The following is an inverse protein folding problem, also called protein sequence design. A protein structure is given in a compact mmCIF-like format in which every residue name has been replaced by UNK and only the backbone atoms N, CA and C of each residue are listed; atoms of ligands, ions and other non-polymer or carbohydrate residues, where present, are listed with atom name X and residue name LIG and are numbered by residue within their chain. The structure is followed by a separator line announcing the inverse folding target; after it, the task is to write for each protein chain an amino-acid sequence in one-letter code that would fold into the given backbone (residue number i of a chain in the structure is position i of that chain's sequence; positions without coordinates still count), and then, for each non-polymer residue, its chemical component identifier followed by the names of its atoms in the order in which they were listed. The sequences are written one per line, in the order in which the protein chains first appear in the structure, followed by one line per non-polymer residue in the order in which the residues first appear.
data_IF_531147448246
#
_entry.id   IF_531147448246
#
_cell.length_a   1.000
_cell.length_b   1.000
_cell.length_c   1.000
_cell.angle_alpha   90.00
_cell.angle_beta   90.00
_cell.angle_gamma   90.00
#
_symmetry.space_group_name_H-M   'P 1'
#
loop_
_entity.id
_entity.type
_entity.pdbx_description
1 polymer ?
#
# COMPACT_ATOMS: atom_id res chain seq x y z
N UNK A 1 17.71 -67.96 0.56
CA UNK A 1 18.59 -66.53 0.65
C UNK A 1 18.24 -65.77 0.21
N UNK A 2 17.18 -64.53 0.59
CA UNK A 2 16.46 -63.97 0.23
C UNK A 2 15.98 -62.54 1.02
N UNK A 3 15.53 -62.94 2.22
CA UNK A 3 14.75 -61.94 3.21
C UNK A 3 16.05 -61.31 4.16
N UNK A 4 17.22 -61.21 4.19
CA UNK A 4 17.76 -60.86 5.49
C UNK A 4 18.70 -59.40 4.69
N UNK A 5 18.38 -58.69 3.74
CA UNK A 5 18.70 -57.66 3.08
C UNK A 5 17.47 -56.12 2.99
N UNK A 6 17.03 -56.36 3.66
CA UNK A 6 15.77 -55.40 4.04
C UNK A 6 15.55 -54.57 5.33
N UNK A 7 16.58 -55.10 6.15
CA UNK A 7 16.90 -54.36 7.45
C UNK A 7 18.06 -53.45 7.31
N UNK A 8 18.59 -53.82 6.79
CA UNK A 8 19.99 -52.83 6.96
C UNK A 8 20.07 -51.17 6.03
N UNK A 9 19.18 -50.88 5.84
CA UNK A 9 19.00 -49.53 5.34
C UNK A 9 18.17 -48.55 5.82
N UNK A 10 17.51 -49.04 7.22
CA UNK A 10 16.87 -48.39 7.83
C UNK A 10 17.60 -47.54 9.44
N UNK A 11 18.65 -47.36 9.32
CA UNK A 11 19.46 -46.77 10.47
C UNK A 11 20.43 -45.85 10.32
N UNK A 12 20.55 -45.48 8.89
CA UNK A 12 21.33 -44.65 8.91
C UNK A 12 21.42 -43.09 8.88
N UNK A 13 19.44 -43.00 9.26
CA UNK A 13 18.98 -41.72 8.82
C UNK A 13 18.72 -41.33 10.37
N UNK A 14 19.31 -41.72 11.14
CA UNK A 14 19.03 -40.61 12.49
C UNK A 14 20.64 -39.76 13.26
N UNK A 15 21.67 -39.74 12.70
CA UNK A 15 22.88 -39.33 13.24
C UNK A 15 23.24 -37.73 12.20
N UNK A 16 21.85 -37.32 11.64
CA UNK A 16 22.26 -36.03 10.83
C UNK A 16 22.45 -34.72 12.45
N UNK A 17 23.66 -34.52 12.60
CA UNK A 17 24.16 -33.52 13.43
C UNK A 17 23.23 -32.24 12.49
N UNK A 18 22.07 -31.70 13.10
CA UNK A 18 21.16 -30.25 12.26
C UNK A 18 22.97 -29.41 12.87
N UNK A 19 23.35 -29.44 11.73
CA UNK A 19 24.66 -27.74 11.80
C UNK A 19 23.60 -26.95 11.32
N UNK A 20 23.78 -26.01 12.14
CA UNK A 20 23.40 -24.50 12.11
C UNK A 20 23.69 -24.33 10.87
N UNK A 21 22.56 -24.11 9.78
CA UNK A 21 23.06 -23.19 8.93
C UNK A 21 24.30 -21.97 8.62
N UNK A 22 25.62 -22.39 7.77
CA UNK A 22 26.73 -21.27 8.21
C UNK A 22 25.91 -20.16 7.57
N UNK A 23 26.31 -19.11 8.21
CA UNK A 23 26.08 -17.46 7.59
C UNK A 23 26.05 -17.10 6.07
N UNK A 24 26.71 -17.74 5.03
CA UNK A 24 27.34 -17.95 4.06
C UNK A 24 26.25 -18.65 3.00
N UNK A 25 25.54 -19.81 3.64
CA UNK A 25 24.45 -20.60 2.98
C UNK A 25 23.09 -19.71 3.20
N UNK A 26 23.06 -18.97 4.00
CA UNK A 26 21.72 -18.11 4.47
C UNK A 26 22.07 -16.97 3.60
N UNK A 27 22.90 -16.26 3.51
CA UNK A 27 23.13 -15.37 2.11
C UNK A 27 22.90 -15.42 1.14
N UNK A 28 23.38 -16.64 0.66
CA UNK A 28 23.18 -17.31 -0.66
C UNK A 28 21.62 -17.36 -1.15
N UNK A 29 20.80 -18.17 -0.32
CA UNK A 29 19.74 -18.23 0.00
C UNK A 29 18.56 -17.24 0.22
N UNK A 30 19.29 -16.28 0.52
CA UNK A 30 18.03 -14.91 0.68
C UNK A 30 18.91 -14.13 0.28
N UNK A 31 19.54 -13.53 -0.95
CA UNK A 31 19.86 -12.71 -1.05
C UNK A 31 19.35 -11.11 -0.82
N UNK A 32 17.87 -11.32 -0.61
CA UNK A 32 17.45 -9.60 0.19
C UNK A 32 17.76 -9.39 1.34
N UNK A 33 18.07 -10.67 2.25
CA UNK A 33 18.34 -9.85 3.27
C UNK A 33 20.20 -9.22 3.76
N UNK A 34 20.63 -9.51 2.54
CA UNK A 34 22.09 -8.56 2.20
C UNK A 34 21.91 -7.49 1.79
N UNK A 35 21.25 -7.52 0.33
CA UNK A 35 21.48 -6.49 -0.91
C UNK A 35 19.97 -5.46 -0.53
N UNK A 36 19.12 -5.40 0.60
CA UNK A 36 18.67 -4.42 0.68
C UNK A 36 18.69 -3.20 2.24
N UNK A 37 19.77 -4.07 2.84
CA UNK A 37 20.25 -3.16 3.91
C UNK A 37 21.37 -2.46 3.50
N UNK A 38 22.13 -3.34 2.64
CA UNK A 38 23.27 -2.73 1.65
C UNK A 38 22.68 -1.18 0.50
N UNK A 39 21.91 -1.68 -0.05
CA UNK A 39 21.13 -0.11 -0.88
C UNK A 39 20.43 0.62 0.33
N UNK A 40 19.82 0.37 1.46
CA UNK A 40 19.58 1.43 2.43
C UNK A 40 20.62 2.28 2.77
N UNK A 41 21.77 1.63 3.47
CA UNK A 41 23.20 2.17 3.68
C UNK A 41 23.93 2.89 3.04
N UNK A 42 23.89 2.61 1.21
CA UNK A 42 24.32 3.10 -0.08
C UNK A 42 23.69 4.66 -0.04
N UNK A 43 21.98 4.23 0.27
CA UNK A 43 21.36 5.91 0.05
C UNK A 43 21.90 6.80 1.03
N UNK A 44 21.47 6.09 2.38
CA UNK A 44 22.15 7.11 3.62
C UNK A 44 23.72 7.44 3.51
N UNK A 45 24.81 7.23 2.94
CA UNK A 45 25.95 7.63 2.73
C UNK A 45 26.10 8.64 1.77
N UNK A 46 25.31 8.34 0.63
CA UNK A 46 25.26 9.27 -0.77
C UNK A 46 24.67 10.63 0.25
N UNK A 47 23.54 10.56 1.01
CA UNK A 47 22.62 11.64 1.58
C UNK A 47 23.94 12.23 2.58
N UNK A 48 24.78 11.35 3.27
CA UNK A 48 25.89 12.04 4.29
C UNK A 48 26.89 12.67 3.46
N UNK A 49 27.31 12.42 2.20
CA UNK A 49 28.40 12.77 1.92
C UNK A 49 27.72 14.08 0.64
N UNK A 50 26.54 14.13 0.37
CA UNK A 50 26.12 15.32 -0.75
C UNK A 50 26.24 16.52 0.75
N UNK A 51 25.87 16.39 1.71
CA UNK A 51 24.97 17.21 2.90
C UNK A 51 26.47 17.57 3.68
N UNK A 52 27.74 16.96 3.71
CA UNK A 52 28.96 17.56 4.26
C UNK A 52 30.19 17.29 3.44
N UNK A 53 30.07 16.51 2.90
CA UNK A 53 31.74 16.30 1.52
C UNK A 53 31.71 17.58 0.67
N UNK A 54 30.41 17.62 -0.11
CA UNK A 54 30.03 18.55 -1.19
C UNK A 54 29.51 19.72 -0.82
N UNK A 55 29.11 19.70 0.64
CA UNK A 55 28.71 21.08 1.45
C UNK A 55 27.38 21.76 0.50
N UNK A 56 26.40 20.54 0.16
CA UNK A 56 25.27 21.50 -0.53
C UNK A 56 24.40 22.13 0.33
N UNK A 57 24.07 23.25 0.40
CA UNK A 57 23.02 24.37 0.55
C UNK A 57 22.08 23.80 1.28
N UNK A 58 21.95 23.60 3.15
CA UNK A 58 21.07 23.24 3.79
C UNK A 58 19.62 23.50 3.88
N UNK A 59 19.28 24.38 2.87
CA UNK A 59 18.07 24.79 2.11
C UNK A 59 17.52 24.29 1.18
N UNK A 60 18.61 23.08 0.50
CA UNK A 60 18.37 22.13 -0.77
C UNK A 60 18.24 21.36 -0.07
N UNK A 61 19.65 20.37 0.22
CA UNK A 61 19.88 19.44 0.96
C UNK A 61 19.96 19.29 2.70
N UNK A 62 18.90 19.09 3.63
CA UNK A 62 19.54 18.91 5.40
C UNK A 62 20.39 18.23 5.74
N UNK A 63 21.07 17.89 6.33
CA UNK A 63 22.39 17.07 7.29
C UNK A 63 20.78 16.31 7.39
N UNK A 64 21.30 14.79 7.70
CA UNK A 64 20.46 13.85 8.10
C UNK A 64 20.29 13.86 9.82
N UNK A 65 21.20 14.49 10.30
CA UNK A 65 21.16 14.87 12.29
C UNK A 65 20.44 16.20 12.25
N UNK A 66 20.08 17.33 11.07
CA UNK A 66 19.24 17.84 11.50
C UNK A 66 17.37 17.35 11.26
N UNK A 67 17.39 16.36 10.51
CA UNK A 67 16.19 15.73 10.00
C UNK A 67 16.04 15.24 10.86
N UNK A 68 16.68 14.28 11.57
CA UNK A 68 16.30 13.25 12.51
C UNK A 68 15.82 14.46 13.96
N UNK A 69 16.75 15.19 14.28
CA UNK A 69 16.35 16.59 15.30
C UNK A 69 15.10 16.97 15.29
N UNK A 70 14.81 17.47 14.00
CA UNK A 70 13.42 18.19 13.42
C UNK A 70 12.71 17.09 13.77
N UNK A 71 12.82 15.40 13.65
CA UNK A 71 11.84 14.31 13.84
C UNK A 71 11.25 14.00 14.98
N UNK A 72 12.94 14.21 16.18
CA UNK A 72 12.46 13.64 17.54
C UNK A 72 11.71 15.13 18.18
N UNK A 73 12.04 16.22 17.66
CA UNK A 73 11.51 17.76 18.47
C UNK A 73 10.03 17.39 18.33
N UNK A 74 9.57 16.99 16.86
CA UNK A 74 8.35 16.92 16.79
C UNK A 74 7.26 16.30 17.59
N UNK A 75 8.01 15.43 17.71
CA UNK A 75 7.60 13.80 17.88
C UNK A 75 7.54 13.38 19.51
N UNK A 76 7.74 14.75 20.27
CA UNK A 76 8.26 14.84 21.62
C UNK A 76 7.16 15.44 21.98
N UNK A 77 6.58 16.36 21.51
CA UNK A 77 5.29 17.32 21.40
C UNK A 77 4.35 15.89 22.28
N UNK A 78 3.20 16.72 22.97
CA UNK A 78 2.22 16.10 23.39
C UNK A 78 1.49 15.63 22.02
N UNK A 79 0.27 14.53 22.54
CA UNK A 79 -0.45 14.03 21.17
C UNK A 79 -1.40 15.00 21.21
N UNK A 80 -1.91 16.19 21.40
CA UNK A 80 -2.88 16.91 21.61
C UNK A 80 -1.91 18.66 21.38
N UNK A 81 -0.83 18.69 21.14
CA UNK A 81 -0.44 19.62 20.96
C UNK A 81 -0.72 20.25 19.84
N UNK A 82 -0.94 21.43 18.66
CA UNK A 82 -1.27 21.65 17.59
C UNK A 82 0.15 22.07 16.96
N UNK A 83 1.01 22.03 18.37
CA UNK A 83 2.76 22.48 17.49
C UNK A 83 3.67 21.23 16.89
N UNK A 84 3.05 19.69 17.54
CA UNK A 84 3.51 18.31 17.45
C UNK A 84 2.89 18.05 16.27
N UNK A 85 3.73 17.08 16.13
CA UNK A 85 3.99 15.99 14.91
C UNK A 85 2.48 15.27 14.98
N UNK A 86 2.41 14.39 16.16
CA UNK A 86 1.16 13.76 16.72
C UNK A 86 -0.43 13.97 16.22
N UNK A 87 -0.62 15.18 16.50
CA UNK A 87 -1.93 15.95 16.28
C UNK A 87 -2.32 16.38 15.24
N UNK A 88 -1.36 16.58 14.25
CA UNK A 88 -1.20 16.70 12.48
C UNK A 88 -1.45 15.15 11.86
N UNK A 89 -0.42 14.04 12.04
CA UNK A 89 -0.64 13.08 11.62
C UNK A 89 -1.70 12.55 12.34
N UNK A 90 -2.32 12.38 13.21
CA UNK A 90 -3.93 11.56 13.82
C UNK A 90 -5.07 12.27 12.62
N UNK A 91 -5.02 13.10 12.20
CA UNK A 91 -5.77 14.23 11.30
C UNK A 91 -5.25 13.93 9.79
N UNK A 92 -4.23 13.78 9.51
CA UNK A 92 -3.81 13.33 8.21
C UNK A 92 -4.22 11.84 7.98
N UNK A 93 -4.01 11.25 8.86
CA UNK A 93 -4.50 9.55 8.88
C UNK A 93 -6.28 9.64 8.85
N UNK A 94 -6.86 10.07 9.49
CA UNK A 94 -8.30 10.18 9.94
C UNK A 94 -8.85 10.55 8.28
N UNK A 95 -8.51 11.20 7.78
CA UNK A 95 -8.84 11.84 6.32
C UNK A 95 -8.23 10.95 5.50
N UNK A 96 -7.62 10.01 5.05
CA UNK A 96 -6.99 9.13 4.42
C UNK A 96 -7.74 8.08 4.75
N UNK A 97 -7.97 7.47 5.72
CA UNK A 97 -8.74 6.79 6.19
C UNK A 97 -10.08 6.97 5.64
N UNK A 98 -11.04 7.82 5.88
CA UNK A 98 -11.90 8.32 5.02
C UNK A 98 -11.96 7.87 4.00
N UNK A 99 -11.38 8.88 3.30
CA UNK A 99 -11.30 8.87 1.18
C UNK A 99 -10.97 7.62 0.97
N UNK A 100 -9.90 6.46 1.61
CA UNK A 100 -9.83 5.31 1.39
C UNK A 100 -10.97 4.07 1.32
N UNK A 101 -11.79 4.28 2.78
CA UNK A 101 -13.25 3.48 2.94
C UNK A 101 -14.03 3.94 1.72
N UNK A 102 -14.09 5.41 1.66
CA UNK A 102 -15.58 5.79 0.72
C UNK A 102 -14.65 5.24 -0.55
N UNK A 103 -13.48 5.78 -1.10
CA UNK A 103 -13.01 5.37 -2.85
C UNK A 103 -13.29 4.29 -2.50
N UNK A 104 -12.62 3.02 -1.81
CA UNK A 104 -12.48 1.74 -1.77
C UNK A 104 -13.65 0.88 -2.33
N UNK A 105 -15.06 1.30 -1.39
CA UNK A 105 -16.16 0.60 -1.31
C UNK A 105 -16.77 0.87 -2.47
N UNK A 106 -16.95 2.03 -2.63
CA UNK A 106 -17.38 2.51 -4.42
C UNK A 106 -16.60 2.10 -5.56
N UNK A 107 -15.31 2.25 -5.74
CA UNK A 107 -14.55 1.59 -6.14
C UNK A 107 -14.80 -0.23 -6.59
N UNK A 108 -14.85 -0.87 -5.69
CA UNK A 108 -15.26 -2.37 -6.11
C UNK A 108 -16.79 -2.88 -6.21
N UNK A 109 -17.51 -1.73 -5.49
CA UNK A 109 -19.10 -2.19 -6.07
C UNK A 109 -19.47 -1.57 -7.12
N UNK A 110 -18.56 -0.78 -7.86
CA UNK A 110 -18.84 -0.34 -9.30
C UNK A 110 -18.02 -1.06 -10.15
N UNK A 111 -16.98 -1.60 -9.72
CA UNK A 111 -16.07 -2.59 -10.98
C UNK A 111 -16.15 -3.71 -10.87
N UNK A 112 -17.66 -4.28 -9.96
CA UNK A 112 -17.84 -5.59 -9.86
C UNK A 112 -18.93 -5.43 -10.94
N UNK A 113 -19.97 -4.47 -10.65
CA UNK A 113 -21.14 -4.15 -11.50
C UNK A 113 -21.25 -3.83 -12.74
N UNK A 114 -19.78 -3.26 -13.29
CA UNK A 114 -19.55 -3.03 -14.95
C UNK A 114 -19.64 -4.50 -15.27
N UNK A 115 -18.50 -5.26 -15.08
CA UNK A 115 -18.23 -6.38 -15.60
C UNK A 115 -19.61 -6.99 -15.21
N UNK A 116 -19.82 -7.75 -14.52
CA UNK A 116 -21.10 -8.30 -14.43
C UNK A 116 -22.07 -8.26 -15.78
N UNK A 117 -22.51 -7.02 -16.39
CA UNK A 117 -23.09 -7.12 -17.47
C UNK A 117 -21.97 -6.67 -18.70
N UNK A 118 -21.74 -7.55 -19.86
CA UNK A 118 -21.02 -7.45 -20.72
C UNK A 118 -20.77 -6.30 -21.37
N UNK A 119 -22.28 -5.93 -21.64
CA UNK A 119 -22.64 -4.56 -22.50
C UNK A 119 -22.27 -3.36 -21.48
N UNK A 120 -22.19 -3.82 -20.50
CA UNK A 120 -21.95 -2.21 -19.41
C UNK A 120 -20.48 -2.19 -19.50
N UNK A 121 -20.11 -3.07 -19.64
CA UNK A 121 -18.11 -3.21 -19.67
C UNK A 121 -17.42 -2.64 -20.96
N UNK A 122 -18.64 -2.69 -22.29
CA UNK A 122 -17.73 -2.82 -23.25
C UNK A 122 -17.95 -1.11 -22.97
N UNK A 123 -19.26 -0.95 -22.98
CA UNK A 123 -19.44 1.03 -23.46
C UNK A 123 -18.72 1.61 -21.93
N UNK A 124 -18.28 1.20 -21.00
CA UNK A 124 -17.91 2.01 -19.82
C UNK A 124 -16.55 1.89 -19.70
N UNK A 125 -15.53 1.00 -20.27
CA UNK A 125 -14.26 0.54 -20.69
C UNK A 125 -13.33 2.28 -21.16
N UNK A 126 -13.88 2.43 -22.49
CA UNK A 126 -13.22 3.69 -22.78
C UNK A 126 -13.33 4.91 -21.51
N UNK A 127 -14.15 4.98 -20.78
CA UNK A 127 -14.46 6.32 -19.99
C UNK A 127 -13.76 5.92 -18.69
N UNK A 128 -13.40 4.62 -17.92
CA UNK A 128 -12.84 4.63 -16.93
C UNK A 128 -11.55 4.58 -17.36
N UNK A 129 -11.00 4.09 -18.60
CA UNK A 129 -9.63 4.64 -19.23
C UNK A 129 -8.86 5.91 -19.31
N UNK A 130 -9.80 6.94 -19.56
CA UNK A 130 -9.91 8.06 -20.01
C UNK A 130 -9.92 8.92 -18.55
N UNK A 131 -10.91 8.56 -17.58
CA UNK A 131 -11.05 9.45 -15.96
C UNK A 131 -9.55 8.50 -15.64
N UNK A 132 -9.25 7.67 -15.55
CA UNK A 132 -7.87 7.19 -14.89
C UNK A 132 -6.69 7.80 -15.57
N UNK A 133 -6.50 8.31 -16.43
CA UNK A 133 -5.32 9.24 -17.12
C UNK A 133 -5.83 10.40 -16.63
N UNK A 134 -6.74 11.10 -16.46
CA UNK A 134 -7.00 12.46 -15.66
C UNK A 134 -5.94 12.61 -14.11
N UNK A 135 -5.24 13.96 -14.33
CA UNK A 135 -4.06 14.39 -13.37
C UNK A 135 -5.30 14.64 -12.13
N UNK A 136 -5.56 13.78 -11.07
CA UNK A 136 -6.03 13.56 -10.12
C UNK A 136 -5.95 14.69 -9.46
N UNK A 137 -4.89 14.87 -8.97
CA UNK A 137 -4.20 15.76 -7.84
C UNK A 137 -4.70 17.31 -8.35
N UNK A 138 -4.48 17.71 -9.73
CA UNK A 138 -5.25 18.89 -10.47
C UNK A 138 -6.41 19.40 -10.14
N UNK A 139 -7.02 18.35 -9.59
CA UNK A 139 -8.62 18.68 -8.66
C UNK A 139 -9.08 19.29 -7.61
N UNK A 140 -7.59 19.43 -6.96
CA UNK A 140 -7.36 19.67 -5.74
C UNK A 140 -7.90 21.12 -5.29
N UNK A 141 -7.93 22.27 -6.03
CA UNK A 141 -7.73 23.43 -5.92
C UNK A 141 -9.40 23.61 -6.54
N UNK A 142 -10.16 22.57 -7.01
CA UNK A 142 -11.47 22.42 -7.24
C UNK A 142 -11.98 22.57 -6.59
N UNK A 143 -11.85 20.95 -5.52
CA UNK A 143 -12.42 20.95 -4.18
C UNK A 143 -12.53 21.53 -3.38
N UNK A 144 -11.82 22.82 -3.38
CA UNK A 144 -11.33 23.87 -2.68
C UNK A 144 -13.37 24.79 -2.66
N UNK A 145 -12.65 25.02 -4.06
CA UNK A 145 -14.52 26.06 -4.20
C UNK A 145 -15.28 25.40 -4.16
N UNK A 146 -15.75 23.87 -4.38
CA UNK A 146 -17.07 23.23 -4.52
C UNK A 146 -17.48 22.98 -2.94
N UNK A 147 -16.19 22.38 -1.55
CA UNK A 147 -16.82 21.74 -0.48
C UNK A 147 -16.16 22.92 0.56
N UNK A 148 -15.52 23.84 -0.20
CA UNK A 148 -14.36 24.03 1.29
C UNK A 148 -13.41 24.13 1.74
N UNK A 149 -12.47 24.92 2.66
CA UNK A 149 -10.99 24.21 3.26
C UNK A 149 -11.68 23.30 4.57
N UNK A 150 -13.06 22.53 4.20
CA UNK A 150 -13.31 21.65 5.63
C UNK A 150 -12.96 20.17 5.25
N UNK A 151 -12.88 19.13 5.93
CA UNK A 151 -13.00 17.90 6.06
C UNK A 151 -13.46 17.43 4.49
N UNK A 152 -14.83 17.78 4.09
CA UNK A 152 -15.19 16.99 3.01
C UNK A 152 -14.23 16.96 1.33
N UNK A 153 -14.07 18.07 1.36
CA UNK A 153 -13.49 18.37 0.18
C UNK A 153 -11.78 17.48 0.24
N UNK A 154 -11.18 17.22 1.38
CA UNK A 154 -9.87 16.48 0.99
C UNK A 154 -10.15 14.94 1.20
N UNK A 155 -11.28 14.51 1.83
CA UNK A 155 -12.10 13.07 2.39
C UNK A 155 -12.26 12.42 0.78
N UNK A 156 -13.02 13.56 -0.36
CA UNK A 156 -13.35 13.82 -1.36
C UNK A 156 -12.60 13.24 -2.35
N UNK A 157 -11.66 14.41 -2.69
CA UNK A 157 -10.29 14.11 -3.34
C UNK A 157 -9.19 12.65 -3.01
N UNK A 158 -9.35 12.64 -2.01
CA UNK A 158 -8.47 11.29 -1.26
C UNK A 158 -9.43 9.94 -1.92
N UNK A 159 -10.81 10.08 -1.84
CA UNK A 159 -11.79 9.02 -1.93
C UNK A 159 -11.22 8.73 -3.90
N UNK A 160 -12.22 9.90 -4.38
CA UNK A 160 -11.58 9.80 -6.37
C UNK A 160 -10.00 9.40 -6.47
N UNK A 161 -8.75 9.54 -5.95
CA UNK A 161 -7.66 9.05 -6.04
C UNK A 161 -7.34 7.48 -5.64
N UNK A 162 -8.23 7.03 -4.68
CA UNK A 162 -8.64 5.52 -4.24
C UNK A 162 -9.59 4.62 -4.93
N UNK A 163 -10.28 5.32 -5.96
CA UNK A 163 -11.74 4.79 -6.34
C UNK A 163 -10.77 3.76 -7.29
N UNK A 164 -10.12 4.81 -8.31
CA UNK A 164 -9.65 4.13 -9.50
C UNK A 164 -9.01 3.11 -9.61
N UNK A 165 -7.85 2.52 -8.73
CA UNK A 165 -7.11 2.06 -8.51
C UNK A 165 -8.02 0.08 -8.03
N UNK A 166 -8.90 0.14 -7.06
CA UNK A 166 -9.96 -0.41 -6.62
C UNK A 166 -10.72 -1.02 -7.70
N UNK A 167 -11.31 -0.22 -8.32
CA UNK A 167 -12.24 -0.47 -9.41
C UNK A 167 -11.43 -1.57 -10.44
N UNK A 168 -10.39 -0.48 -11.20
CA UNK A 168 -9.83 -1.48 -11.96
C UNK A 168 -9.23 -2.94 -11.64
N UNK A 169 -8.60 -2.96 -10.11
CA UNK A 169 -8.57 -4.03 -10.04
C UNK A 169 -9.70 -5.24 -9.57
N UNK A 170 -10.55 -4.42 -9.53
CA UNK A 170 -11.66 -5.12 -9.25
C UNK A 170 -12.20 -5.96 -10.17
N UNK A 171 -12.72 -5.38 -11.52
CA UNK A 171 -12.94 -5.55 -13.11
C UNK A 171 -11.80 -6.63 -13.32
N UNK A 172 -10.42 -6.36 -13.22
CA UNK A 172 -9.68 -7.96 -13.80
C UNK A 172 -9.79 -8.81 -12.86
N UNK A 173 -9.91 -8.95 -11.70
CA UNK A 173 -10.32 -10.23 -10.58
C UNK A 173 -11.60 -10.82 -11.30
N UNK A 174 -12.63 -9.85 -11.68
CA UNK A 174 -13.98 -10.88 -11.97
C UNK A 174 -13.30 -11.81 -13.32
N UNK A 175 -12.71 -11.19 -14.38
CA UNK A 175 -12.19 -11.35 -15.75
C UNK A 175 -11.46 -12.19 -15.72
N UNK A 176 -10.62 -12.81 -14.58
CA UNK A 176 -9.27 -13.50 -14.02
C UNK A 176 -10.69 -14.92 -13.89
N UNK A 177 -11.61 -15.04 -14.01
CA UNK A 177 -12.51 -16.33 -13.49
C UNK A 177 -12.34 -17.05 -14.87
N UNK A 178 -11.94 -17.94 -14.81
CA UNK A 178 -11.35 -19.42 -16.07
C UNK A 178 -13.26 -19.52 -16.84
N UNK A 179 -13.48 -19.56 -17.64
CA UNK A 179 -15.01 -19.73 -18.41
C UNK A 179 -15.41 -21.23 -18.10
N UNK A 180 -14.38 -22.36 -17.69
CA UNK A 180 -14.49 -23.82 -17.30
C UNK A 180 -15.13 -23.71 -16.01
N UNK A 181 -14.33 -23.50 -15.21
CA UNK A 181 -15.01 -22.93 -14.10
C UNK A 181 -16.67 -22.60 -13.69
N UNK A 182 -16.83 -21.97 -14.50
CA UNK A 182 -18.49 -21.06 -14.51
C UNK A 182 -19.05 -22.32 -15.36
N UNK A 183 -18.74 -22.85 -16.69
CA UNK A 183 -19.55 -23.79 -17.11
C UNK A 183 -19.63 -25.25 -16.03
N UNK A 184 -18.48 -25.54 -15.44
CA UNK A 184 -18.69 -26.67 -14.31
C UNK A 184 -19.99 -26.14 -12.95
N UNK A 185 -19.71 -25.35 -12.68
CA UNK A 185 -21.06 -24.93 -12.15
C UNK A 185 -22.19 -24.87 -12.25
N UNK A 186 -22.51 -25.03 -13.98
CA UNK A 186 -23.72 -24.70 -14.53
C UNK A 186 -24.42 -26.18 -14.38
N UNK A 187 -23.25 -27.28 -14.81
CA UNK A 187 -23.03 -28.59 -15.22
C UNK A 187 -23.60 -29.11 -13.62
N UNK A 188 -23.13 -28.27 -13.01
CA UNK A 188 -23.55 -28.96 -11.76
C UNK A 188 -24.86 -28.18 -10.81
N UNK A 189 -26.04 -27.64 -11.92
CA UNK A 189 -26.86 -26.96 -11.19
C UNK A 189 -26.73 -25.58 -10.51
N UNK A 190 -25.46 -25.02 -10.19
CA UNK A 190 -25.89 -24.40 -9.48
C UNK A 190 -26.44 -23.12 -9.88
N UNK A 191 -27.20 -22.23 -8.66
CA UNK A 191 -27.71 -21.05 -8.67
C UNK A 191 -26.62 -19.66 -9.26
N UNK A 192 -27.33 -18.98 -9.76
CA UNK A 192 -26.37 -17.79 -9.66
C UNK A 192 -25.88 -17.22 -8.28
N UNK A 193 -26.81 -17.30 -7.23
CA UNK A 193 -25.75 -16.69 -6.26
C UNK A 193 -24.31 -17.33 -5.70
N UNK A 194 -24.73 -18.84 -6.23
CA UNK A 194 -24.10 -19.60 -5.72
C UNK A 194 -22.39 -19.56 -6.50
N UNK A 195 -22.90 -18.83 -7.83
CA UNK A 195 -21.72 -19.35 -8.58
C UNK A 195 -20.70 -17.58 -7.93
N UNK A 196 -21.79 -16.81 -8.01
CA UNK A 196 -21.09 -15.54 -7.73
C UNK A 196 -20.47 -15.40 -6.18
N UNK A 197 -21.22 -16.27 -5.20
CA UNK A 197 -20.81 -16.13 -3.69
C UNK A 197 -19.15 -17.23 -3.39
N UNK A 198 -19.56 -18.36 -4.57
CA UNK A 198 -18.64 -19.77 -3.75
C UNK A 198 -17.69 -19.37 -5.21
N UNK A 199 -17.47 -19.02 -6.29
CA UNK A 199 -16.52 -19.01 -7.23
C UNK A 199 -15.76 -17.35 -7.81
N UNK A 200 -16.64 -16.72 -8.47
CA UNK A 200 -16.51 -15.70 -8.72
C UNK A 200 -15.98 -14.42 -7.21
N UNK A 201 -16.51 -14.05 -6.17
CA UNK A 201 -15.67 -13.24 -5.31
C UNK A 201 -14.51 -13.78 -4.47
N UNK A 202 -14.57 -14.99 -4.63
CA UNK A 202 -13.11 -15.77 -3.98
C UNK A 202 -11.96 -15.51 -4.97
N UNK A 203 -12.49 -15.94 -6.21
CA UNK A 203 -11.00 -15.72 -7.04
C UNK A 203 -10.86 -14.14 -7.04
N UNK A 204 -11.97 -13.24 -7.58
CA UNK A 204 -11.79 -12.05 -7.33
C UNK A 204 -10.80 -11.14 -5.95
N UNK A 205 -11.00 -11.77 -4.85
CA UNK A 205 -10.49 -11.10 -3.66
C UNK A 205 -8.87 -10.98 -3.97
N UNK A 206 -7.98 -11.72 -3.99
CA UNK A 206 -6.69 -11.32 -4.35
C UNK A 206 -5.80 -10.02 -4.99
N UNK A 207 -6.81 -9.77 -6.01
CA UNK A 207 -7.25 -8.70 -6.98
C UNK A 207 -7.04 -7.62 -6.12
N UNK A 208 -8.24 -7.60 -5.88
CA UNK A 208 -9.12 -6.46 -4.83
C UNK A 208 -8.07 -6.01 -3.69
N UNK A 209 -7.41 -6.83 -3.41
CA UNK A 209 -6.42 -6.32 -1.97
C UNK A 209 -5.19 -6.20 -3.04
N UNK A 210 -4.69 -6.56 -3.96
CA UNK A 210 -3.94 -6.01 -5.05
C UNK A 210 -4.20 -4.06 -5.07
N UNK A 211 -5.60 -3.99 -5.82
CA UNK A 211 -5.98 -2.47 -5.89
C UNK A 211 -6.09 -1.88 -4.59
N UNK A 212 -6.21 -2.71 -3.22
CA UNK A 212 -6.62 -2.26 -1.83
C UNK A 212 -4.73 -1.37 -1.48
N UNK A 213 -4.63 -2.71 -1.72
CA UNK A 213 -2.52 -2.07 -1.37
C UNK A 213 -2.35 -1.24 -2.48
N UNK A 214 -2.28 -0.54 -3.68
CA UNK A 214 -2.21 0.55 -4.19
C UNK A 214 -3.01 1.91 -3.68
N UNK A 215 -4.49 1.40 -3.40
CA UNK A 215 -5.08 2.52 -3.01
C UNK A 215 -4.78 2.95 -1.47
N UNK A 216 -4.19 2.14 -0.44
CA UNK A 216 -3.42 2.56 0.66
C UNK A 216 -2.28 3.48 1.02
N UNK A 217 -1.51 3.42 -0.55
CA UNK A 217 -0.52 4.34 -0.89
C UNK A 217 -1.05 5.54 -1.02
N UNK A 218 -1.83 5.40 -2.16
CA UNK A 218 -2.46 7.16 -2.61
C UNK A 218 -3.13 7.75 -1.97
N UNK A 219 -4.08 6.72 -0.80
CA UNK A 219 -4.78 7.33 0.18
C UNK A 219 -4.33 8.86 1.14
N UNK A 220 -3.11 8.37 1.31
CA UNK A 220 -2.18 9.48 2.27
C UNK A 220 -1.98 10.85 1.33
N UNK A 221 -1.19 10.22 -0.20
CA UNK A 221 -1.43 11.48 -1.42
C UNK A 221 -2.22 12.31 -1.55
N UNK A 222 -3.25 11.88 -0.90
CA UNK A 222 -4.86 11.81 -1.63
C UNK A 222 -5.15 13.41 -0.34
N UNK A 223 -4.65 12.55 0.65
CA UNK A 223 -4.99 13.34 2.15
C UNK A 223 -3.82 14.66 2.55
N UNK A 224 -2.73 14.76 1.79
CA UNK A 224 -2.24 15.48 1.91
C UNK A 224 -1.86 16.92 0.72
N UNK A 225 -2.79 16.40 -0.47
CA UNK A 225 -2.59 17.09 -1.47
C UNK A 225 -3.97 18.07 -1.01
N UNK A 226 -4.68 17.74 -0.86
CA UNK A 226 -6.33 18.27 0.23
C UNK A 226 -5.60 19.32 1.33
N UNK A 227 -4.81 18.53 1.90
CA UNK A 227 -4.12 19.94 2.74
C UNK A 227 -3.27 20.59 2.34
N UNK A 228 -2.27 20.63 1.29
CA UNK A 228 -1.74 21.46 0.70
C UNK A 228 -2.42 22.84 0.26
N UNK A 229 -3.70 22.58 -0.45
CA UNK A 229 -4.44 23.47 -0.77
C UNK A 229 -5.17 24.36 0.29
N UNK A 230 -4.53 24.45 1.29
CA UNK A 230 -5.06 25.70 2.45
C UNK A 230 -5.88 25.00 3.35
N UNK A 231 -5.55 23.83 4.02
CA UNK A 231 -5.96 23.03 5.53
C UNK A 231 -5.28 23.82 6.11
N UNK A 232 -6.00 24.52 7.25
CA UNK A 232 -5.43 24.86 8.89
C UNK A 232 -4.73 23.61 9.57
N UNK A 233 -4.92 22.30 9.52
CA UNK A 233 -4.07 21.36 10.03
C UNK A 233 -3.93 20.34 9.15
N UNK A 234 -3.31 19.63 9.60
CA UNK A 234 -2.03 18.27 9.07
C UNK A 234 -1.27 18.42 8.43
N UNK A 235 -0.33 17.02 8.08
CA UNK A 235 1.07 16.84 7.77
C UNK A 235 1.31 17.91 6.25
N UNK A 236 0.33 17.55 5.54
CA UNK A 236 0.13 18.45 4.17
C UNK A 236 -0.03 20.10 4.75
N UNK A 237 -0.13 20.59 5.47
CA UNK A 237 -0.41 22.03 5.91
C UNK A 237 0.73 22.50 6.59
N UNK A 238 1.50 21.00 7.47
CA UNK A 238 3.27 21.65 7.98
C UNK A 238 3.81 21.85 6.80
N UNK A 239 3.99 20.52 5.78
CA UNK A 239 5.12 20.90 4.39
C UNK A 239 5.16 22.19 4.10
N UNK A 240 3.81 22.88 4.05
CA UNK A 240 3.54 24.15 3.26
C UNK A 240 3.96 25.10 4.24
N UNK A 241 3.77 24.83 5.42
CA UNK A 241 4.13 26.18 6.15
C UNK A 241 6.24 26.01 6.37
N UNK A 242 6.60 24.76 6.88
CA UNK A 242 7.81 24.43 7.27
C UNK A 242 8.85 24.96 5.56
N UNK A 243 7.43 24.73 4.33
CA UNK A 243 8.54 25.40 3.12
C UNK A 243 8.25 26.94 3.02
N UNK A 244 7.52 27.57 3.18
CA UNK A 244 7.60 28.68 3.26
C UNK A 244 8.22 29.55 3.98
N UNK A 245 8.63 29.18 5.83
CA UNK A 245 9.48 29.36 6.31
C UNK A 245 11.06 29.19 5.93
N UNK A 246 11.38 27.99 4.96
CA UNK A 246 12.72 27.98 4.60
C UNK A 246 13.50 26.63 5.71
N UNK A 247 12.33 25.92 6.19
CA UNK A 247 13.17 25.02 7.17
C UNK A 247 12.82 24.08 6.50
N UNK A 248 14.14 23.72 6.01
CA UNK A 248 13.66 22.26 4.95
C UNK A 248 14.08 20.70 5.77
N UNK A 249 14.66 20.98 6.82
CA UNK A 249 15.07 19.84 7.61
C UNK A 249 13.70 19.56 8.42
N UNK A 250 12.79 20.35 8.56
CA UNK A 250 10.83 19.73 9.48
C UNK A 250 10.66 18.91 8.00
N UNK A 251 11.19 19.69 6.97
CA UNK A 251 9.72 19.55 5.73
C UNK A 251 10.50 17.83 5.36
N UNK A 252 11.59 17.18 5.12
CA UNK A 252 12.18 15.86 5.23
C UNK A 252 11.52 15.08 6.63
N UNK A 253 11.22 15.71 7.84
CA UNK A 253 11.72 14.87 9.01
C UNK A 253 9.56 14.14 8.88
N UNK A 254 8.53 15.58 8.18
CA UNK A 254 7.15 14.94 7.75
C UNK A 254 6.94 14.42 6.37
N UNK A 255 8.17 14.59 5.22
CA UNK A 255 7.52 13.19 4.49
C UNK A 255 8.07 11.67 5.06
N UNK A 256 9.50 12.00 5.55
CA UNK A 256 9.66 10.61 6.28
C UNK A 256 8.39 10.07 7.27
N UNK A 257 7.97 10.78 8.04
CA UNK A 257 6.30 10.61 9.22
C UNK A 257 5.56 10.10 8.02
N UNK A 258 5.28 10.51 7.15
CA UNK A 258 4.16 10.06 6.18
C UNK A 258 4.30 9.01 4.89
N UNK A 259 5.79 8.28 4.97
CA UNK A 259 6.62 7.66 4.43
C UNK A 259 6.12 6.74 5.57
N UNK A 260 6.23 6.33 6.55
CA UNK A 260 6.15 5.80 7.35
C UNK A 260 4.81 5.14 7.71
N UNK A 261 3.90 6.28 8.09
CA UNK A 261 2.21 6.22 7.68
C UNK A 261 1.85 5.32 6.26
N UNK A 262 2.09 5.77 5.34
CA UNK A 262 1.88 5.09 3.95
C UNK A 262 2.48 3.54 4.21
N UNK A 263 3.64 3.30 4.53
CA UNK A 263 3.86 2.06 5.06
C UNK A 263 3.13 1.47 5.79
N UNK A 264 2.46 2.04 7.01
CA UNK A 264 1.95 1.20 8.33
C UNK A 264 0.16 1.19 7.53
N UNK A 265 -0.04 1.78 6.82
CA UNK A 265 -1.54 1.37 5.88
C UNK A 265 -1.50 0.35 4.91
N UNK A 266 -0.17 0.53 4.22
CA UNK A 266 -0.31 -0.62 2.96
C UNK A 266 0.20 -1.99 3.91
N UNK A 267 0.99 -1.74 4.96
CA UNK A 267 1.04 -3.27 5.78
C UNK A 267 -0.33 -4.02 6.73
N UNK A 268 -1.08 -3.03 7.18
CA UNK A 268 -2.44 -3.58 7.75
C UNK A 268 -3.48 -4.08 6.74
N UNK A 269 -3.39 -2.65 4.98
CA UNK A 269 -3.92 -3.72 3.79
C UNK A 269 -3.47 -5.22 3.69
N UNK A 270 -1.94 -5.32 3.87
CA UNK A 270 -1.68 -6.79 3.71
C UNK A 270 -1.91 -7.85 4.37
N UNK A 271 -1.91 -7.20 5.72
CA UNK A 271 -2.16 -8.34 6.71
C UNK A 271 -3.70 -8.99 6.50
N UNK A 272 -4.65 -7.64 6.30
CA UNK A 272 -5.96 -8.23 6.15
C UNK A 272 -5.95 -9.05 4.98
N UNK A 273 -5.00 -8.72 3.76
CA UNK A 273 -5.26 -9.84 2.76
C UNK A 273 -4.99 -11.15 2.95
N UNK A 274 -3.27 -11.39 3.43
CA UNK A 274 -3.15 -12.47 4.19
C UNK A 274 -4.32 -13.64 4.79
N UNK A 275 -4.91 -12.48 5.89
CA UNK A 275 -5.81 -13.80 6.61
C UNK A 275 -6.85 -13.66 5.75
N UNK A 276 -8.17 -13.18 4.62
CA UNK A 276 -8.63 -12.80 3.87
C UNK A 276 -8.74 -14.02 2.44
N UNK A 277 -7.29 -13.85 2.37
CA UNK A 277 -7.18 -14.91 0.75
C UNK A 277 -5.80 -15.86 1.53
N UNK A 278 -6.35 -16.39 2.18
CA UNK A 278 -5.21 -17.42 2.44
C UNK A 278 -4.95 -18.27 2.06
N UNK A 279 -5.73 -18.72 0.67
CA UNK A 279 -5.80 -20.24 -0.41
C UNK A 279 -4.94 -19.25 -1.65
N UNK A 280 -4.41 -18.33 -1.73
CA UNK A 280 -3.85 -17.62 -3.01
C UNK A 280 -2.24 -17.63 -2.76
N UNK A 281 -2.67 -17.49 -1.30
CA UNK A 281 -0.80 -17.91 -0.44
C UNK A 281 -0.26 -19.06 -0.90
N UNK A 282 -1.06 -20.02 -0.41
CA UNK A 282 -0.59 -21.54 -0.52
C UNK A 282 -0.82 -21.98 -1.68
N UNK A 283 -0.83 -21.23 -3.15
CA UNK A 283 -0.78 -21.64 -4.55
C UNK A 283 1.08 -21.04 -5.16
N UNK A 284 1.25 -20.37 -4.13
CA UNK A 284 2.41 -19.41 -4.73
C UNK A 284 3.53 -20.29 -3.36
N UNK A 285 3.36 -21.28 -3.14
CA UNK A 285 4.57 -21.80 -2.39
C UNK A 285 5.23 -21.02 -1.46
N UNK A 286 4.77 -19.76 -0.90
CA UNK A 286 5.23 -18.90 -0.05
C UNK A 286 5.20 -19.20 1.62
N UNK A 287 4.08 -19.86 1.53
CA UNK A 287 3.79 -20.88 3.05
C UNK A 287 3.49 -21.77 2.81
N UNK A 288 5.12 -22.86 3.10
CA UNK A 288 5.49 -23.61 3.50
C UNK A 288 4.46 -24.74 4.68
N UNK A 289 4.33 -25.98 4.92
CA UNK A 289 3.37 -26.53 5.83
C UNK A 289 3.97 -26.71 7.27
#
# INVERSE_FOLDING_TARGET
MTVLNLFGKHQAHLSGHRTLPSWRSVVRGYPQLTISPAILIAILTAWWVVSHVLQAPTYIVPPPEQVWRALVNGLARAPWDPGGYWYHAGITVWEALLGFAIGSVFGAVLGFTIVHWPILEKSTYPYVVGFQSLPKVALAPLMVVWFGFGLEGKVFITAVITFFPVLVNTMAGYQSVEPERIELAYSCNASQWHLITKIIIPSCLPFLFAGLSVASVLAILGAVVGELVGARSGLGMLLMQYNQSMEIAPVFAVILLLAVIGFLMNALVKLAERRFCFWAYRQRGIIGP
#
